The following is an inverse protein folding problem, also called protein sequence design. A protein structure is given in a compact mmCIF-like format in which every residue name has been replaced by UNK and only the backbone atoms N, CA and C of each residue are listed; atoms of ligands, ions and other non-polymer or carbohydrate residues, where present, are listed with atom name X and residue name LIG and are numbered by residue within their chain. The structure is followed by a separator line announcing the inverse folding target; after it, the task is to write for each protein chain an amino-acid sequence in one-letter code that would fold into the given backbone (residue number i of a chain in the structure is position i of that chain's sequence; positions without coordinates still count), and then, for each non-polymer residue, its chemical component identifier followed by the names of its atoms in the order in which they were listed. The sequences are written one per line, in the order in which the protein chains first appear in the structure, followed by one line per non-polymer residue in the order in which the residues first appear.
data_IF_292318992737
#
_entry.id   IF_292318992737
#
_cell.length_a   1.000
_cell.length_b   1.000
_cell.length_c   1.000
_cell.angle_alpha   90.00
_cell.angle_beta   90.00
_cell.angle_gamma   90.00
#
_symmetry.space_group_name_H-M   'P 1'
#
loop_
_entity.id
_entity.type
_entity.pdbx_description
1 polymer ?
#
# COMPACT_ATOMS: atom_id res chain seq x y z
N UNK A 1 25.93 -38.71 -4.91
CA UNK A 1 26.19 -37.53 -5.21
C UNK A 1 24.44 -36.97 -5.32
N UNK A 2 24.56 -35.97 -3.71
CA UNK A 2 23.15 -35.40 -3.43
C UNK A 2 23.59 -34.29 -4.34
N UNK A 3 22.28 -33.59 -4.87
CA UNK A 3 22.32 -32.21 -5.56
C UNK A 3 21.93 -31.40 -4.50
N UNK A 4 23.22 -30.47 -3.87
CA UNK A 4 22.33 -29.39 -3.18
C UNK A 4 21.18 -28.43 -3.76
N UNK A 5 20.24 -28.83 -4.15
CA UNK A 5 19.75 -27.84 -4.07
C UNK A 5 19.33 -26.23 -3.24
N UNK A 6 20.10 -25.80 -3.94
CA UNK A 6 19.99 -24.22 -3.65
C UNK A 6 18.32 -23.44 -3.26
N UNK A 7 17.40 -23.77 -2.60
CA UNK A 7 16.48 -23.24 -2.79
C UNK A 7 15.77 -21.43 -2.80
N UNK A 8 15.63 -21.04 -3.85
CA UNK A 8 16.18 -19.57 -4.48
C UNK A 8 14.88 -18.54 -3.78
N UNK A 9 14.14 -19.33 -3.07
CA UNK A 9 12.85 -18.27 -1.96
C UNK A 9 13.34 -18.10 -1.12
N UNK A 10 14.28 -18.90 -0.65
CA UNK A 10 14.63 -18.33 0.73
C UNK A 10 15.37 -16.59 1.36
N UNK A 11 14.66 -15.81 0.40
CA UNK A 11 15.35 -14.80 0.56
C UNK A 11 14.95 -13.17 0.40
N UNK A 12 13.60 -13.37 -0.11
CA UNK A 12 12.77 -12.16 -0.17
C UNK A 12 12.39 -12.28 1.72
N UNK A 13 12.93 -11.49 2.47
CA UNK A 13 12.21 -10.69 3.10
C UNK A 13 11.21 -9.79 2.97
N UNK A 14 10.08 -10.56 2.62
CA UNK A 14 8.59 -9.25 2.27
C UNK A 14 8.83 -8.64 3.64
N UNK A 15 9.28 -7.33 3.58
CA UNK A 15 9.20 -6.52 4.15
C UNK A 15 7.45 -6.04 4.01
N UNK A 16 7.41 -6.83 5.45
CA UNK A 16 5.93 -6.64 5.82
C UNK A 16 5.63 -5.76 6.59
N UNK A 17 4.69 -4.70 5.30
CA UNK A 17 4.27 -3.29 6.04
C UNK A 17 2.78 -3.36 6.67
N UNK A 18 2.34 -2.85 8.05
CA UNK A 18 1.21 -2.49 8.24
C UNK A 18 0.48 -0.86 8.71
N UNK A 19 -0.35 -1.35 8.31
CA UNK A 19 -1.44 -0.35 8.37
C UNK A 19 -1.09 0.46 9.76
N UNK A 20 -1.19 1.61 10.23
CA UNK A 20 -0.98 2.00 11.19
C UNK A 20 -2.14 3.03 11.69
N UNK A 21 -2.80 3.20 13.26
CA UNK A 21 -3.75 3.83 13.56
C UNK A 21 -4.10 5.24 12.94
N UNK A 22 -5.24 5.61 12.73
CA UNK A 22 -5.54 6.56 11.62
C UNK A 22 -5.24 7.87 12.85
N UNK A 23 -5.68 7.86 13.80
CA UNK A 23 -5.69 9.25 15.29
C UNK A 23 -3.90 8.72 14.96
N UNK A 24 -2.98 8.25 14.84
CA UNK A 24 -1.40 8.03 14.43
C UNK A 24 -1.08 9.16 13.62
N UNK A 25 -1.99 9.04 12.39
CA UNK A 25 -1.75 9.88 11.29
C UNK A 25 -2.15 11.33 11.39
N UNK A 26 -0.86 12.08 11.36
CA UNK A 26 -1.48 13.62 10.85
C UNK A 26 -2.40 13.83 9.95
N UNK A 27 -2.96 15.18 10.20
CA UNK A 27 -3.70 15.16 9.09
C UNK A 27 -3.20 15.98 7.73
N UNK A 28 -3.35 15.74 6.62
CA UNK A 28 -2.29 16.66 5.68
C UNK A 28 -2.79 17.59 5.25
N UNK A 29 -2.38 18.52 4.19
CA UNK A 29 -2.46 19.66 3.84
C UNK A 29 -3.13 19.69 2.21
N UNK A 30 -2.39 18.79 1.39
CA UNK A 30 -2.46 18.77 -0.02
C UNK A 30 -3.48 17.80 -0.28
N UNK A 31 -3.17 18.14 -1.79
CA UNK A 31 -4.71 17.02 -2.36
C UNK A 31 -4.83 15.85 -2.14
N UNK A 32 -5.74 15.58 -1.32
CA UNK A 32 -6.07 13.61 -1.74
C UNK A 32 -6.34 13.07 -3.30
N UNK A 33 -5.61 12.25 -3.32
CA UNK A 33 -5.10 11.83 -4.70
C UNK A 33 -6.35 10.39 -4.96
N UNK A 34 -6.43 9.58 -4.11
CA UNK A 34 -7.09 8.28 -4.26
C UNK A 34 -8.18 7.96 -3.12
N UNK A 35 -8.87 7.13 -3.75
CA UNK A 35 -10.23 6.86 -2.21
C UNK A 35 -10.55 5.68 -2.82
N UNK A 36 -10.98 4.96 -1.64
CA UNK A 36 -11.38 2.82 -1.43
C UNK A 36 -10.22 2.18 -2.74
N UNK A 37 -8.98 1.95 -1.79
CA UNK A 37 -7.93 1.78 -3.08
C UNK A 37 -7.54 0.36 -2.22
N UNK A 38 -7.54 -0.59 -3.46
CA UNK A 38 -7.95 -2.31 -3.26
C UNK A 38 -6.95 -2.68 -4.12
N UNK A 39 -5.83 -3.69 -3.36
CA UNK A 39 -4.86 -3.76 -4.08
C UNK A 39 -4.70 -5.74 -3.76
N UNK A 40 -4.69 -6.34 -4.75
CA UNK A 40 -4.12 -7.36 -4.74
C UNK A 40 -2.75 -7.83 -4.30
N UNK A 41 -1.35 -6.84 -3.71
CA UNK A 41 -0.20 -7.16 -3.43
C UNK A 41 0.74 -7.77 -4.45
N UNK A 42 0.07 -7.61 -5.66
CA UNK A 42 1.53 -7.74 -6.70
C UNK A 42 2.00 -6.56 -7.15
N UNK A 43 1.03 -5.56 -7.24
CA UNK A 43 1.47 -3.96 -7.70
C UNK A 43 2.92 -3.98 -7.63
N UNK A 44 3.02 -2.70 -8.56
CA UNK A 44 4.55 -2.09 -8.31
C UNK A 44 4.37 -0.64 -7.48
N UNK A 45 3.36 -0.49 -7.90
CA UNK A 45 3.21 1.47 -7.52
C UNK A 45 1.27 1.02 -6.80
N UNK A 46 0.90 2.14 -5.96
CA UNK A 46 -0.19 2.10 -5.26
C UNK A 46 -1.04 2.91 -6.53
N UNK A 47 -0.42 3.71 -7.36
CA UNK A 47 -1.74 3.62 -8.84
C UNK A 47 -1.77 2.48 -9.39
N UNK A 48 -1.25 1.60 -9.34
CA UNK A 48 -1.60 0.00 -10.47
C UNK A 48 -2.82 -0.57 -9.75
N UNK A 49 -3.46 -0.22 -8.18
CA UNK A 49 -4.35 -0.96 -7.95
C UNK A 49 -5.75 -0.65 -8.15
N UNK A 50 -6.80 -1.03 -7.70
CA UNK A 50 -7.67 -0.85 -7.90
C UNK A 50 -8.74 0.28 -7.20
N UNK A 51 -8.97 1.95 -7.61
CA UNK A 51 -9.04 3.04 -6.66
C UNK A 51 -10.56 3.15 -7.14
N UNK A 52 -11.10 4.15 -6.53
CA UNK A 52 -12.59 4.88 -6.90
C UNK A 52 -12.23 5.50 -8.21
N UNK A 53 -13.31 5.04 -8.97
CA UNK A 53 -14.00 5.19 -10.18
C UNK A 53 -12.19 5.02 -11.29
N UNK A 54 -11.02 5.03 -10.87
CA UNK A 54 -9.81 4.62 -11.44
C UNK A 54 -9.42 5.73 -12.12
N UNK A 55 -9.90 7.18 -11.21
CA UNK A 55 -9.77 8.69 -11.72
C UNK A 55 -8.88 9.38 -10.27
N UNK A 56 -7.59 9.96 -10.67
CA UNK A 56 -7.33 10.60 -9.31
C UNK A 56 -7.91 11.86 -9.54
N UNK A 57 -8.10 12.10 -8.12
CA UNK A 57 -8.43 13.59 -7.41
C UNK A 57 -10.11 13.48 -7.01
N UNK A 58 -10.67 11.76 -7.96
CA UNK A 58 -11.38 11.47 -7.94
C UNK A 58 -11.87 10.97 -5.96
N UNK A 59 -12.13 11.69 -5.31
CA UNK A 59 -12.53 11.05 -4.10
C UNK A 59 -13.48 12.31 -2.98
N UNK A 60 -14.21 11.45 -1.69
CA UNK A 60 -14.75 11.74 -1.04
C UNK A 60 -14.30 12.26 0.66
N UNK A 61 -13.28 11.51 0.46
CA UNK A 61 -12.72 11.67 1.55
C UNK A 61 -12.03 13.04 2.26
N UNK A 62 -11.94 12.93 3.81
CA UNK A 62 -10.89 14.32 4.36
C UNK A 62 -10.26 14.00 4.60
N UNK A 63 -9.17 14.81 5.31
CA UNK A 63 -7.57 14.85 5.99
C UNK A 63 -7.77 13.68 6.95
N UNK A 64 -8.91 13.25 8.14
CA UNK A 64 -9.02 13.04 8.71
C UNK A 64 -9.40 11.28 8.39
N UNK A 65 -9.27 11.04 7.22
CA UNK A 65 -9.06 9.81 6.62
C UNK A 65 -8.01 9.42 6.31
N UNK A 66 -7.05 10.07 6.35
CA UNK A 66 -5.17 9.93 5.68
C UNK A 66 -5.01 8.46 6.14
N UNK A 67 -4.82 7.83 4.96
CA UNK A 67 -3.78 6.44 5.45
C UNK A 67 -2.22 6.70 5.61
N UNK A 68 -2.05 5.83 6.71
CA UNK A 68 -0.85 5.53 7.21
C UNK A 68 -0.14 4.42 7.32
N UNK A 69 1.05 3.90 6.87
CA UNK A 69 2.10 2.53 7.17
C UNK A 69 3.14 3.03 7.57
N UNK A 70 3.11 1.57 8.42
CA UNK A 70 4.84 1.60 8.74
C UNK A 70 5.11 0.21 8.36
N UNK A 71 6.88 0.14 7.94
CA UNK A 71 7.47 -0.54 7.16
C UNK A 71 8.55 -1.74 8.46
#
# INVERSE_FOLDING_TARGET
MKKNHIDPTKSHLQRTGSVIDSAAVPDGVDPIWLDDVSCVGTESTLFDCNYAAHTIGYHNCEHREDVGVQC
#
